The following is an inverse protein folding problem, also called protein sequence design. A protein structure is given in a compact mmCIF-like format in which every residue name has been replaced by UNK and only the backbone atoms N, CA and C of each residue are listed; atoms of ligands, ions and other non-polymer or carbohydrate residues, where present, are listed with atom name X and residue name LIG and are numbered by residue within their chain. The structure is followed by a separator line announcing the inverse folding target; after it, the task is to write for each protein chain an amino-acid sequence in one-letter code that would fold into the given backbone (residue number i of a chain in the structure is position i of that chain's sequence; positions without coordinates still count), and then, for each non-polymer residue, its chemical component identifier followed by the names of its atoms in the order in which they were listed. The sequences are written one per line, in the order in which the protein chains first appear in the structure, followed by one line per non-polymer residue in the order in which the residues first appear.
data_IF_953423247407
#
_entry.id   IF_953423247407
#
_cell.length_a   1.000
_cell.length_b   1.000
_cell.length_c   1.000
_cell.angle_alpha   90.00
_cell.angle_beta   90.00
_cell.angle_gamma   90.00
#
_symmetry.space_group_name_H-M   'P 1'
#
loop_
_entity.id
_entity.type
_entity.pdbx_description
1 polymer ?
#
# COMPACT_ATOMS: atom_id res chain seq x y z
N UNK A 1 5.06 -12.25 9.83
CA UNK A 1 4.05 -11.00 9.36
C UNK A 1 4.33 -9.62 10.26
N UNK A 2 4.36 -8.57 9.65
CA UNK A 2 4.82 -6.93 10.49
C UNK A 2 3.54 -6.47 9.64
N UNK A 3 3.31 -5.72 11.02
CA UNK A 3 2.05 -4.57 10.79
C UNK A 3 3.42 -3.27 10.52
N UNK A 4 3.31 -2.92 9.75
CA UNK A 4 3.04 -1.33 9.01
C UNK A 4 2.11 -0.59 9.17
N UNK A 5 2.60 0.98 9.73
CA UNK A 5 1.92 1.94 9.73
C UNK A 5 2.09 3.02 8.18
N UNK A 6 1.00 2.86 7.35
CA UNK A 6 1.04 3.76 6.20
C UNK A 6 0.21 4.92 6.23
N UNK A 7 0.83 6.39 6.00
CA UNK A 7 -0.04 7.28 5.89
C UNK A 7 -0.39 8.08 4.64
N UNK A 8 -1.63 8.88 4.05
CA UNK A 8 -0.91 9.18 3.06
C UNK A 8 -0.30 10.78 3.18
N UNK A 9 1.00 11.48 2.35
CA UNK A 9 1.79 12.52 2.66
C UNK A 9 1.85 13.78 1.92
N UNK A 10 2.21 14.27 1.86
CA UNK A 10 2.26 15.67 1.40
C UNK A 10 3.49 15.49 0.75
N UNK A 11 3.88 15.87 -0.26
CA UNK A 11 5.13 15.64 -1.52
C UNK A 11 5.59 17.34 -1.70
N UNK A 12 7.24 17.42 -1.66
CA UNK A 12 7.07 18.61 -2.34
C UNK A 12 6.84 18.65 -3.89
N UNK A 13 6.78 19.62 -4.02
CA UNK A 13 6.32 20.11 -5.93
C UNK A 13 7.70 19.47 -6.63
N UNK A 14 7.29 19.31 -7.62
CA UNK A 14 8.03 18.17 -9.01
C UNK A 14 9.28 19.06 -9.21
N UNK A 15 10.48 18.96 -9.21
CA UNK A 15 11.75 19.41 -9.35
C UNK A 15 11.49 20.42 -10.63
N UNK A 16 10.86 19.82 -12.11
CA UNK A 16 10.32 20.70 -12.97
C UNK A 16 9.73 21.67 -12.90
N UNK A 17 8.59 22.13 -11.82
CA UNK A 17 8.23 23.04 -11.18
C UNK A 17 8.18 23.65 -9.60
N UNK A 18 9.30 23.83 -9.25
CA UNK A 18 9.26 24.14 -7.75
C UNK A 18 8.66 25.07 -7.16
N UNK A 19 8.00 26.19 -7.88
CA UNK A 19 7.29 27.18 -7.47
C UNK A 19 5.90 26.14 -7.03
N UNK A 20 4.88 24.91 -7.79
CA UNK A 20 3.76 24.80 -7.52
C UNK A 20 3.78 24.44 -6.28
N UNK A 21 2.75 24.63 -5.74
CA UNK A 21 2.12 24.10 -3.76
C UNK A 21 2.80 22.22 -4.01
N UNK A 22 2.67 21.70 -2.95
CA UNK A 22 2.78 21.13 -2.46
C UNK A 22 1.94 19.72 -2.36
N UNK A 23 1.63 18.79 -3.07
CA UNK A 23 0.66 17.82 -3.23
C UNK A 23 0.13 16.66 -1.94
N UNK A 24 -0.67 16.23 -2.45
CA UNK A 24 -1.38 14.96 -1.65
C UNK A 24 -0.82 13.79 -2.40
N UNK A 25 -0.24 13.01 -1.76
CA UNK A 25 0.34 11.73 -2.63
C UNK A 25 -0.63 10.78 -2.64
N UNK A 26 -0.58 10.04 -4.18
CA UNK A 26 -1.79 9.41 -4.46
C UNK A 26 -2.18 7.90 -4.18
N UNK A 27 -0.31 7.40 -3.13
CA UNK A 27 -0.79 5.47 -2.83
C UNK A 27 -0.46 6.45 -1.27
N UNK A 28 -0.78 5.50 -0.16
CA UNK A 28 -0.18 5.58 1.17
C UNK A 28 1.35 4.76 1.41
N UNK A 29 2.20 5.25 2.13
CA UNK A 29 3.85 4.70 2.27
C UNK A 29 3.96 4.82 3.82
N UNK A 30 4.88 3.94 4.13
CA UNK A 30 5.60 4.02 5.18
C UNK A 30 6.39 5.18 5.50
N UNK A 31 6.52 5.65 6.73
CA UNK A 31 7.41 6.79 7.08
C UNK A 31 8.81 6.59 6.85
N UNK A 32 9.51 5.65 6.08
CA UNK A 32 10.77 5.39 5.89
C UNK A 32 10.47 5.49 4.34
N UNK A 33 9.62 4.97 3.47
CA UNK A 33 8.93 5.46 1.74
C UNK A 33 9.40 6.75 1.57
N UNK A 34 8.63 7.40 2.76
CA UNK A 34 7.98 8.72 2.65
C UNK A 34 9.50 9.73 2.62
N UNK A 35 10.52 9.26 3.76
CA UNK A 35 11.45 9.89 4.00
C UNK A 35 12.25 9.79 2.59
N UNK A 36 12.71 8.76 2.14
CA UNK A 36 13.04 8.81 0.51
C UNK A 36 12.73 9.26 -0.45
N UNK A 37 11.55 9.84 -0.52
CA UNK A 37 10.98 11.02 -1.14
C UNK A 37 10.88 12.00 -1.00
N UNK A 38 11.54 12.64 0.35
CA UNK A 38 11.28 13.69 1.13
C UNK A 38 10.00 14.35 1.20
N UNK A 39 9.11 13.68 1.60
CA UNK A 39 7.86 14.27 2.25
C UNK A 39 8.02 15.20 3.15
N UNK A 40 7.47 15.81 3.24
CA UNK A 40 6.87 17.00 4.18
C UNK A 40 6.39 16.78 5.54
N UNK A 41 5.10 16.12 5.23
CA UNK A 41 4.45 15.69 6.23
C UNK A 41 3.28 14.97 6.13
N UNK A 42 2.70 13.57 7.41
CA UNK A 42 1.99 12.83 6.85
C UNK A 42 0.51 13.77 6.90
N UNK A 43 -0.46 13.33 6.19
CA UNK A 43 -1.91 13.97 6.59
C UNK A 43 -2.58 13.18 7.33
N UNK A 44 -3.27 13.89 8.41
CA UNK A 44 -3.94 14.10 9.60
C UNK A 44 -5.69 12.94 9.16
N UNK A 45 -5.90 11.97 10.25
CA UNK A 45 -6.62 10.68 9.73
C UNK A 45 -6.66 9.87 8.61
N UNK A 46 -5.04 9.88 7.98
CA UNK A 46 -5.25 9.09 6.91
C UNK A 46 -3.94 7.77 7.09
N UNK A 47 -3.82 7.83 8.12
CA UNK A 47 -3.26 6.40 9.04
C UNK A 47 -3.48 5.06 8.93
N UNK A 48 -3.56 3.95 8.11
CA UNK A 48 -3.68 2.93 8.25
C UNK A 48 -2.70 1.38 8.60
N UNK A 49 -3.18 0.63 9.23
CA UNK A 49 -1.80 -0.27 9.40
C UNK A 49 -2.24 -1.50 8.03
N UNK A 50 -0.76 -1.89 7.83
CA UNK A 50 -1.06 -2.96 6.46
C UNK A 50 -0.03 -4.27 7.02
N UNK A 51 -0.68 -5.39 7.01
CA UNK A 51 0.30 -6.43 6.83
C UNK A 51 1.30 -6.20 5.68
N UNK A 52 2.50 -6.55 5.94
CA UNK A 52 3.55 -7.06 5.17
C UNK A 52 4.27 -8.59 5.62
N UNK A 53 4.31 -9.36 4.76
CA UNK A 53 5.32 -10.42 4.63
C UNK A 53 6.47 -10.04 4.82
N UNK A 54 6.95 -10.59 6.11
CA UNK A 54 8.44 -10.69 6.73
C UNK A 54 9.57 -10.97 5.64
N UNK A 55 8.74 -12.08 4.86
CA UNK A 55 10.25 -12.98 4.48
C UNK A 55 9.92 -13.31 3.00
N UNK A 56 10.70 -13.55 1.99
CA UNK A 56 10.07 -14.60 0.68
C UNK A 56 9.09 -15.02 0.90
N UNK A 57 9.39 -16.34 1.84
CA UNK A 57 8.48 -17.40 1.85
C UNK A 57 6.82 -17.11 2.37
N UNK A 58 7.23 -16.26 3.51
CA UNK A 58 5.73 -15.63 2.84
C UNK A 58 5.03 -14.86 2.15
N UNK A 59 5.63 -14.22 1.56
CA UNK A 59 5.58 -13.32 0.36
C UNK A 59 4.73 -14.58 -1.05
N UNK A 60 5.39 -15.99 -1.13
CA UNK A 60 5.37 -16.93 -2.08
C UNK A 60 4.11 -17.89 -1.62
N UNK A 61 3.70 -17.88 -0.03
CA UNK A 61 2.68 -18.70 0.69
C UNK A 61 1.37 -17.96 0.09
N UNK A 62 1.41 -16.44 0.57
CA UNK A 62 0.54 -14.60 0.27
C UNK A 62 0.40 -14.85 -1.29
N UNK A 63 0.84 -15.28 -1.86
CA UNK A 63 0.97 -15.33 -3.59
C UNK A 63 -0.04 -16.40 -3.69
N UNK A 64 0.66 -17.74 -3.33
CA UNK A 64 -0.40 -18.92 -3.57
C UNK A 64 -1.50 -18.74 -3.55
N UNK A 65 -1.82 -18.58 -2.10
CA UNK A 65 -3.27 -18.39 -1.62
C UNK A 65 -4.00 -17.65 -2.15
N UNK A 66 -3.40 -16.55 -2.74
CA UNK A 66 -4.60 -15.53 -3.56
C UNK A 66 -4.94 -16.08 -4.59
N UNK A 67 -3.86 -17.18 -5.74
CA UNK A 67 -4.11 -17.61 -6.66
C UNK A 67 -5.36 -18.27 -6.53
N UNK A 68 -4.67 -19.86 -5.63
CA UNK A 68 -6.03 -20.73 -5.40
C UNK A 68 -7.90 -19.73 -5.13
N UNK A 69 -7.35 -18.82 -4.32
CA UNK A 69 -8.72 -18.30 -4.05
C UNK A 69 -9.62 -17.91 -5.37
N UNK A 70 -8.62 -17.73 -6.35
CA UNK A 70 -8.76 -16.86 -7.67
C UNK A 70 -9.67 -17.83 -8.44
N UNK A 71 -9.23 -19.24 -8.30
CA UNK A 71 -9.57 -20.34 -9.51
C UNK A 71 -10.51 -20.96 -8.84
N UNK A 72 -11.27 -21.15 -7.20
CA UNK A 72 -12.42 -21.46 -7.20
C UNK A 72 -13.59 -20.23 -6.97
N UNK A 73 -14.01 -20.44 -8.31
CA UNK A 73 -15.25 -19.99 -9.00
C UNK A 73 -16.57 -20.95 -8.01
N UNK A 74 -17.07 -20.49 -7.01
CA UNK A 74 -18.21 -21.35 -6.78
C UNK A 74 -19.09 -21.32 -8.26
N UNK A 75 -18.90 -22.79 -8.55
CA UNK A 75 -19.69 -23.22 -9.74
C UNK A 75 -21.11 -23.52 -8.71
N UNK A 76 -21.94 -22.47 -9.44
CA UNK A 76 -23.55 -22.34 -8.99
C UNK A 76 -23.66 -24.44 -9.18
N UNK A 77 -24.02 -24.53 -8.40
CA UNK A 77 -24.59 -26.48 -8.00
C UNK A 77 -26.22 -26.17 -7.66
N UNK A 78 -26.79 -25.50 -8.54
CA UNK A 78 -28.37 -25.58 -9.00
C UNK A 78 -29.07 -26.38 -9.56
N UNK A 79 -29.26 -27.68 -8.75
CA UNK A 79 -29.67 -28.90 -9.43
C UNK A 79 -31.21 -28.72 -8.62
N UNK A 80 -31.73 -28.33 -9.12
CA UNK A 80 -33.54 -29.53 -9.40
C UNK A 80 -33.90 -29.20 -10.74
#
# INVERSE_FOLDING_TARGET
MKHVEVFTWLLPPPAWTPKAKPYKSRWKMTVEEAAERGAIEPCAGTMEIRNQPETLEEISANLTSAWQKRTVKPSDTGGD
#
